data_IF_851926914160
#
_entry.id   IF_851926914160
#
_cell.length_a   1.000
_cell.length_b   1.000
_cell.length_c   1.000
_cell.angle_alpha   90.00
_cell.angle_beta   90.00
_cell.angle_gamma   90.00
#
_symmetry.space_group_name_H-M   'P 1'
#
loop_
_entity.id
_entity.type
_entity.pdbx_description
1 polymer ?
#
# COMPACT_ATOMS: atom_id res chain seq x y z
N UNK A 1 5.22 6.58 16.81
CA UNK A 1 4.82 5.84 15.85
C UNK A 1 4.02 6.46 14.60
N UNK A 2 4.69 6.41 12.93
CA UNK A 2 3.36 7.18 12.38
C UNK A 2 2.41 5.88 11.64
N UNK A 3 1.12 6.22 11.14
CA UNK A 3 0.47 5.65 10.31
C UNK A 3 1.59 4.57 9.20
N UNK A 4 1.95 5.42 8.20
CA UNK A 4 2.96 4.37 7.70
C UNK A 4 3.75 3.62 8.03
N UNK A 5 4.60 4.00 9.11
CA UNK A 5 5.37 3.07 9.92
C UNK A 5 4.67 1.64 10.72
N UNK A 6 3.65 1.65 10.79
CA UNK A 6 2.73 0.93 11.58
C UNK A 6 2.31 0.31 9.68
N UNK A 7 1.90 0.16 8.69
CA UNK A 7 1.78 -0.19 7.41
C UNK A 7 2.82 -1.07 7.24
N UNK A 8 3.79 0.00 7.65
CA UNK A 8 5.16 -1.25 7.10
C UNK A 8 5.26 -2.12 7.59
N UNK A 9 5.36 -2.48 8.98
CA UNK A 9 5.72 -3.20 10.42
C UNK A 9 4.65 -4.48 9.70
N UNK A 10 3.31 -4.07 9.09
CA UNK A 10 2.48 -4.90 9.00
C UNK A 10 2.65 -6.09 7.88
N UNK A 11 3.87 -5.24 7.04
CA UNK A 11 3.88 -6.07 5.92
C UNK A 11 5.32 -6.83 5.98
N UNK A 12 5.88 -6.79 7.15
CA UNK A 12 7.02 -7.98 7.12
C UNK A 12 7.15 -9.32 6.88
N UNK A 13 5.26 -9.57 7.35
CA UNK A 13 5.41 -11.50 6.48
C UNK A 13 5.77 -11.56 5.20
N UNK A 14 5.42 -10.67 4.04
CA UNK A 14 5.62 -10.94 3.13
C UNK A 14 7.24 -10.68 2.60
N UNK A 15 8.14 -10.25 3.72
CA UNK A 15 9.39 -10.39 3.02
C UNK A 15 9.60 -9.68 2.14
N UNK A 16 9.18 -8.40 2.41
CA UNK A 16 9.53 -7.26 1.56
C UNK A 16 10.85 -7.41 0.81
N UNK A 17 11.40 -6.99 -0.18
CA UNK A 17 12.79 -6.74 -0.65
C UNK A 17 12.76 -5.14 -0.76
N UNK A 18 11.39 -4.03 -0.91
CA UNK A 18 11.47 -2.86 -1.07
C UNK A 18 10.26 -2.35 -0.91
N UNK A 19 9.52 -1.32 -0.02
CA UNK A 19 9.17 -1.18 0.60
C UNK A 19 8.91 0.52 0.50
N UNK A 20 7.72 1.16 -0.29
CA UNK A 20 7.67 2.48 -0.42
C UNK A 20 6.21 2.85 0.23
N UNK A 21 6.10 3.63 1.13
CA UNK A 21 4.69 4.45 1.63
C UNK A 21 4.52 5.46 1.32
N UNK A 22 3.72 5.84 0.53
CA UNK A 22 3.13 7.42 0.55
C UNK A 22 2.06 7.86 1.39
N UNK A 23 1.72 8.61 2.15
CA UNK A 23 0.70 9.07 2.55
C UNK A 23 0.18 10.57 1.94
N UNK A 24 -0.96 10.48 1.38
CA UNK A 24 -1.63 10.81 0.47
C UNK A 24 -3.07 11.85 0.81
N UNK A 25 -2.84 11.64 1.80
CA UNK A 25 -3.65 12.14 3.00
C UNK A 25 -4.22 14.01 2.72
N UNK A 26 -3.21 14.68 1.96
CA UNK A 26 -2.92 16.00 2.02
C UNK A 26 -3.45 16.23 0.72
N UNK A 27 -3.60 15.02 -0.20
CA UNK A 27 -4.37 15.45 -1.66
C UNK A 27 -5.99 15.69 -1.24
N UNK A 28 -6.29 14.92 0.22
CA UNK A 28 -7.79 15.46 0.00
C UNK A 28 -8.09 16.06 0.94
N UNK A 29 -7.44 17.36 1.35
CA UNK A 29 -7.64 17.98 2.03
C UNK A 29 -9.01 19.06 1.68
N UNK A 30 -9.84 19.39 2.69
CA UNK A 30 -11.33 19.82 2.07
C UNK A 30 -12.22 19.01 1.25
N UNK A 31 -11.94 17.80 1.22
CA UNK A 31 -13.29 16.75 1.02
C UNK A 31 -13.53 16.02 1.93
N UNK A 32 -14.74 15.12 2.15
CA UNK A 32 -15.60 15.25 3.08
C UNK A 32 -15.12 13.55 3.56
N UNK A 33 -14.05 12.72 2.94
CA UNK A 33 -13.24 11.61 3.18
C UNK A 33 -12.22 11.94 4.36
N UNK A 34 -11.39 13.21 3.62
CA UNK A 34 -10.76 13.55 4.83
C UNK A 34 -10.97 14.43 6.07
N UNK A 35 -12.42 14.70 6.28
CA UNK A 35 -12.41 15.67 7.17
C UNK A 35 -13.01 14.54 8.35
N UNK A 36 -13.38 13.20 7.68
CA UNK A 36 -12.90 11.95 8.74
C UNK A 36 -11.98 12.02 9.87
N UNK A 37 -10.48 12.51 9.28
CA UNK A 37 -9.71 12.18 9.84
C UNK A 37 -8.66 10.59 9.31
N UNK A 38 -9.68 10.08 8.91
CA UNK A 38 -8.89 8.61 8.43
C UNK A 38 -8.19 8.83 7.25
N UNK A 39 -6.87 7.79 6.88
CA UNK A 39 -5.86 8.24 6.01
C UNK A 39 -6.02 7.61 4.71
N UNK A 40 -5.22 8.51 3.85
CA UNK A 40 -5.52 7.62 2.11
C UNK A 40 -3.75 7.81 1.90
N UNK A 41 -3.62 6.50 1.52
CA UNK A 41 -1.93 5.41 1.57
C UNK A 41 -1.74 5.02 0.54
N UNK A 42 -0.88 5.09 -0.21
CA UNK A 42 -0.25 4.37 -1.16
C UNK A 42 0.75 3.65 -0.89
N UNK A 43 0.90 2.36 -1.19
CA UNK A 43 1.82 1.12 -0.93
C UNK A 43 2.34 0.52 -2.26
N UNK A 44 3.96 0.79 -2.34
CA UNK A 44 4.04 -0.11 -3.47
C UNK A 44 5.12 -1.30 -2.30
N UNK A 45 5.21 -2.14 -2.81
CA UNK A 45 5.67 -3.37 -1.94
C UNK A 45 6.39 -4.62 -3.19
N UNK A 46 7.43 -4.57 -3.07
CA UNK A 46 8.61 -5.70 -4.11
C UNK A 46 8.72 -6.40 -3.33
N UNK A 47 8.10 -7.81 -3.58
CA UNK A 47 8.89 -9.03 -2.83
C UNK A 47 9.12 -10.17 -3.73
N UNK A 48 9.59 -11.45 -3.38
CA UNK A 48 10.06 -12.37 -4.17
C UNK A 48 8.66 -13.36 -3.71
N UNK A 49 8.06 -12.94 -2.59
CA UNK A 49 6.64 -13.67 -1.94
C UNK A 49 6.00 -13.38 -3.42
N UNK A 50 6.25 -12.79 -4.11
CA UNK A 50 4.70 -12.37 -5.38
C UNK A 50 4.94 -12.67 -6.64
N UNK A 51 6.40 -13.53 -6.42
CA UNK A 51 6.58 -14.34 -8.16
C UNK A 51 5.99 -15.41 -8.12
N UNK A 52 5.40 -15.55 -9.38
CA UNK A 52 4.19 -16.43 -10.12
C UNK A 52 2.71 -16.53 -9.54
N UNK A 53 2.58 -15.31 -8.47
CA UNK A 53 1.49 -14.76 -8.48
C UNK A 53 0.25 -13.60 -8.73
N UNK A 54 -0.85 -14.33 -9.18
CA UNK A 54 -2.12 -13.40 -10.21
C UNK A 54 -1.83 -12.37 -9.35
N UNK A 55 -2.11 -10.96 -9.75
CA UNK A 55 -2.29 -9.86 -9.46
C UNK A 55 -3.83 -9.63 -8.14
N UNK A 56 -4.36 -10.27 -8.27
CA UNK A 56 -5.60 -10.11 -7.34
C UNK A 56 -5.16 -10.91 -6.12
N UNK A 57 -4.40 -12.27 -6.32
CA UNK A 57 -3.67 -12.90 -5.10
C UNK A 57 -2.86 -11.73 -4.45
N UNK A 58 -1.77 -11.52 -4.70
CA UNK A 58 -1.28 -10.29 -4.18
C UNK A 58 -1.99 -9.01 -3.66
N UNK A 59 -3.10 -8.57 -4.11
CA UNK A 59 -3.69 -7.71 -3.48
C UNK A 59 -4.35 -7.99 -2.18
N UNK A 60 -4.74 -8.95 -2.24
CA UNK A 60 -5.35 -10.06 -1.36
C UNK A 60 -4.60 -10.30 -0.24
N UNK A 61 -3.01 -10.30 -0.18
CA UNK A 61 -2.19 -10.49 0.60
C UNK A 61 -1.67 -9.68 1.55
N UNK A 62 -1.35 -8.50 0.60
CA UNK A 62 -1.31 -6.88 0.95
C UNK A 62 -2.24 -7.19 1.97
N UNK A 63 -3.65 -6.86 1.99
CA UNK A 63 -4.73 -6.70 2.60
C UNK A 63 -5.00 -7.47 3.99
N UNK A 64 -4.36 -8.73 3.76
CA UNK A 64 -4.79 -9.55 4.97
C UNK A 64 -3.27 -8.98 5.77
N UNK A 65 -2.29 -8.32 5.75
CA UNK A 65 -1.69 -8.17 7.05
C UNK A 65 -2.10 -6.44 7.38
N UNK A 66 -2.76 -5.76 6.43
CA UNK A 66 -2.84 -4.55 7.09
C UNK A 66 -4.84 -4.36 6.75
N UNK A 67 -5.37 -5.35 6.91
CA UNK A 67 -6.86 -4.88 6.95
C UNK A 67 -7.23 -4.59 8.15
N UNK A 68 -6.73 -5.16 9.40
CA UNK A 68 -8.02 -4.58 10.35
C UNK A 68 -7.54 -2.82 10.25
N UNK A 69 -7.02 -2.34 10.10
CA UNK A 69 -6.63 -0.77 9.52
C UNK A 69 -6.97 -0.26 8.82
N UNK A 70 -8.48 -0.77 8.13
CA UNK A 70 -9.13 -0.18 7.10
C UNK A 70 -10.85 -0.52 7.83
N UNK A 71 -11.51 0.25 7.80
CA UNK A 71 -11.46 1.94 7.23
C UNK A 71 -11.18 2.71 7.69
N UNK A 72 -10.36 2.50 9.19
CA UNK A 72 -10.12 3.47 10.28
C UNK A 72 -8.89 2.91 11.11
N UNK A 73 -7.63 3.17 11.35
CA UNK A 73 -7.42 4.87 10.56
C UNK A 73 -6.97 5.09 9.20
N UNK A 74 -6.79 3.58 8.77
CA UNK A 74 -7.02 4.20 7.30
C UNK A 74 -8.17 3.97 6.44
N UNK A 75 -7.95 5.02 5.42
CA UNK A 75 -9.69 5.30 4.68
C UNK A 75 -9.60 4.56 3.42
N UNK A 76 -8.44 4.56 2.50
CA UNK A 76 -8.08 4.22 1.54
C UNK A 76 -6.30 3.79 1.27
N UNK A 77 -6.23 2.64 0.52
CA UNK A 77 -4.96 1.96 0.13
C UNK A 77 -4.79 1.67 -0.82
N UNK A 78 -4.33 2.64 -1.88
CA UNK A 78 -3.64 1.98 -2.82
C UNK A 78 -2.75 0.95 -2.81
N UNK A 79 -2.51 0.37 -4.08
CA UNK A 79 -1.53 -1.32 -3.62
C UNK A 79 -1.24 -1.28 -4.76
N UNK A 80 0.51 -1.45 -4.47
CA UNK A 80 0.94 -1.94 -5.79
C UNK A 80 2.29 -3.33 -5.66
N UNK A 81 1.93 -4.37 -5.71
CA UNK A 81 2.55 -5.43 -5.36
C UNK A 81 3.49 -6.03 -5.76
N UNK A 82 4.57 -6.35 -6.43
CA UNK A 82 5.26 -6.39 -7.62
C UNK A 82 6.55 -7.14 -7.17
N UNK A 83 6.57 -8.60 -7.97
CA UNK A 83 7.61 -9.34 -8.19
C UNK A 83 9.27 -8.57 -8.46
N UNK A 84 10.20 -9.35 -7.95
CA UNK A 84 11.23 -8.38 -8.00
C UNK A 84 11.61 -7.81 -9.91
N UNK A 85 11.38 -8.57 -10.45
CA UNK A 85 11.52 -8.54 -12.03
C UNK A 85 10.54 -7.43 -12.76
N UNK A 86 9.70 -6.89 -11.78
CA UNK A 86 8.67 -6.49 -12.32
C UNK A 86 8.73 -4.86 -12.27
N UNK A 87 8.31 -3.71 -13.58
CA UNK A 87 8.77 -2.21 -13.08
C UNK A 87 7.43 -1.65 -12.14
N UNK A 88 7.73 -0.36 -11.62
CA UNK A 88 6.83 0.28 -11.13
C UNK A 88 6.02 0.67 -12.17
N UNK A 89 4.69 0.72 -11.67
CA UNK A 89 3.89 1.45 -12.48
C UNK A 89 4.14 3.28 -12.60
N UNK A 90 4.54 4.03 -11.64
CA UNK A 90 5.06 5.64 -12.39
C UNK A 90 6.21 5.38 -12.86
N UNK A 91 6.76 4.70 -13.36
CA UNK A 91 7.45 4.60 -14.58
C UNK A 91 7.02 4.29 -16.32
N UNK A 92 5.89 3.68 -16.02
CA UNK A 92 5.08 3.09 -17.10
C UNK A 92 4.31 4.37 -17.24
N UNK A 93 4.03 5.10 -16.69
CA UNK A 93 3.28 6.60 -16.54
C UNK A 93 3.38 7.29 -17.03
N UNK A 94 4.79 7.60 -17.37
CA UNK A 94 5.61 8.47 -18.31
C UNK A 94 5.59 8.22 -19.91
N UNK A 95 4.72 6.54 -20.07
CA UNK A 95 4.44 6.77 -21.78
C UNK A 95 3.56 7.32 -22.03
#
# INVERSE_FOLDING_TARGET
MTLAATIEARLAPLAPLDVEIRDDSALHVGHAGAAGGAGHFSVTIVSEHFLGMPRLARHRAVLDCVGDLIPYPVHALAIQALAPDEPRSNERTKQ
#
